data_IF_553223570430
#
_entry.id   IF_553223570430
#
_cell.length_a   1.000
_cell.length_b   1.000
_cell.length_c   1.000
_cell.angle_alpha   90.00
_cell.angle_beta   90.00
_cell.angle_gamma   90.00
#
_symmetry.space_group_name_H-M   'P 1'
#
loop_
_entity.id
_entity.type
_entity.pdbx_description
1 polymer ?
#
# COMPACT_ATOMS: atom_id res chain seq x y z
N UNK A 1 -4.59 -1.70 -13.16
CA UNK A 1 -5.45 0.03 -12.42
C UNK A 1 -3.91 0.05 -11.41
N UNK A 2 -3.66 0.83 -10.83
CA UNK A 2 -3.05 1.47 -9.66
C UNK A 2 -3.42 2.48 -8.55
N UNK A 3 -3.04 1.74 -7.26
CA UNK A 3 -3.57 2.31 -5.92
C UNK A 3 -2.34 2.60 -5.54
N UNK A 4 -2.55 4.01 -4.48
CA UNK A 4 -1.29 4.39 -3.84
C UNK A 4 -1.97 4.68 -2.35
N UNK A 5 -1.98 3.84 -1.47
CA UNK A 5 -2.22 4.42 0.33
C UNK A 5 -0.97 5.39 0.67
N UNK A 6 -1.38 6.02 1.70
CA UNK A 6 -0.39 7.40 1.96
C UNK A 6 -1.10 7.42 3.29
N UNK A 7 0.04 7.35 4.12
CA UNK A 7 -0.22 8.25 5.46
C UNK A 7 1.15 9.09 6.35
N UNK A 8 1.24 9.17 7.32
CA UNK A 8 2.18 9.98 7.95
C UNK A 8 3.64 9.52 7.68
N UNK A 9 3.67 7.94 8.30
CA UNK A 9 5.22 7.68 8.10
C UNK A 9 5.23 6.63 7.19
N UNK A 10 4.59 6.10 6.37
CA UNK A 10 4.73 4.56 5.78
C UNK A 10 4.83 3.57 6.39
N UNK A 11 4.93 3.37 8.08
CA UNK A 11 5.14 2.64 9.38
C UNK A 11 3.92 1.23 9.75
N UNK A 12 2.97 1.82 9.67
CA UNK A 12 1.33 1.03 9.78
C UNK A 12 0.49 1.17 9.66
N UNK A 13 -0.25 2.43 9.01
CA UNK A 13 -1.00 1.89 8.02
C UNK A 13 -1.73 2.22 6.48
N UNK A 14 -0.33 3.07 5.90
CA UNK A 14 -0.80 2.52 4.48
C UNK A 14 0.54 0.98 4.23
N UNK A 15 1.54 0.62 4.87
CA UNK A 15 1.44 -0.71 4.45
C UNK A 15 0.81 -1.71 4.81
N UNK A 16 -0.06 -1.43 5.87
CA UNK A 16 -1.43 -2.40 6.11
C UNK A 16 -2.58 -2.64 5.06
N UNK A 17 -2.64 -1.28 4.55
CA UNK A 17 -3.79 -1.17 3.66
C UNK A 17 -3.05 -1.90 2.08
N UNK A 18 -1.91 -1.79 1.73
CA UNK A 18 -1.06 -2.61 0.73
C UNK A 18 -1.63 -3.80 0.79
N UNK A 19 -1.16 -4.37 1.68
CA UNK A 19 -1.17 -5.79 2.13
C UNK A 19 -2.08 -6.38 2.17
N UNK A 20 -3.37 -6.38 2.61
CA UNK A 20 -4.88 -6.14 3.17
C UNK A 20 -5.22 -6.29 1.25
N UNK A 21 -5.44 -5.34 0.40
CA UNK A 21 -5.72 -4.98 -0.70
C UNK A 21 -5.43 -5.76 -1.53
N UNK A 22 -4.11 -6.01 -1.78
CA UNK A 22 -3.25 -7.10 -2.41
C UNK A 22 -3.50 -8.22 -2.57
N UNK A 23 -3.54 -8.82 -1.12
CA UNK A 23 -4.62 -10.22 -0.81
C UNK A 23 -5.86 -10.38 -1.53
N UNK A 24 -6.70 -9.67 -0.87
CA UNK A 24 -8.23 -9.42 -1.23
C UNK A 24 -8.24 -8.92 -3.14
N UNK A 25 -7.44 -8.61 -3.60
CA UNK A 25 -7.69 -8.40 -5.16
C UNK A 25 -6.83 -9.73 -6.18
N UNK A 26 -6.16 -10.65 -4.84
CA UNK A 26 -5.05 -11.81 -5.47
C UNK A 26 -6.46 -12.93 -5.69
N UNK A 27 -7.00 -12.90 -4.33
CA UNK A 27 -8.14 -13.85 -3.83
C UNK A 27 -9.17 -13.71 -5.00
N UNK A 28 -9.60 -12.49 -5.59
CA UNK A 28 -11.00 -12.50 -6.28
C UNK A 28 -10.68 -11.98 -7.89
N UNK A 29 -8.95 -12.55 -8.76
CA UNK A 29 -8.13 -12.01 -9.28
C UNK A 29 -8.48 -10.99 -10.28
N UNK A 30 -8.41 -9.64 -9.20
CA UNK A 30 -8.64 -8.59 -9.70
C UNK A 30 -6.55 -7.97 -9.83
N UNK A 31 -6.98 -7.60 -11.35
CA UNK A 31 -5.57 -6.87 -12.10
C UNK A 31 -5.17 -6.05 -11.15
N UNK A 32 -4.47 -5.51 -10.12
CA UNK A 32 -4.28 -3.94 -9.85
C UNK A 32 -2.81 -4.40 -9.17
N UNK A 33 -2.21 -3.20 -8.99
CA UNK A 33 -1.13 -2.89 -8.40
C UNK A 33 -1.06 -1.80 -7.78
N UNK A 34 -0.84 -2.15 -6.46
CA UNK A 34 -1.03 -1.51 -4.98
C UNK A 34 0.31 -1.12 -4.55
N UNK A 35 0.31 0.10 -4.15
CA UNK A 35 1.38 1.19 -3.23
C UNK A 35 1.44 1.52 -2.29
N UNK A 36 2.23 1.40 -1.23
CA UNK A 36 2.07 2.48 -0.28
C UNK A 36 3.48 3.29 0.05
N UNK A 37 3.22 4.67 0.70
CA UNK A 37 3.79 5.94 0.83
C UNK A 37 3.75 6.55 2.18
N UNK A 38 4.45 7.50 2.43
CA UNK A 38 4.43 8.24 3.95
C UNK A 38 4.83 9.93 2.95
N UNK A 39 4.02 10.90 3.37
CA UNK A 39 4.26 12.16 3.41
C UNK A 39 5.55 12.77 4.40
N UNK A 40 5.97 11.90 4.87
CA UNK A 40 6.76 12.08 6.09
C UNK A 40 8.02 10.78 6.47
N UNK A 41 7.87 9.99 5.35
CA UNK A 41 8.76 8.48 5.80
C UNK A 41 10.07 8.86 5.22
N UNK A 42 10.84 8.53 6.06
CA UNK A 42 11.98 8.55 5.92
C UNK A 42 12.77 7.40 4.48
N UNK A 43 13.70 8.60 4.17
CA UNK A 43 14.32 7.64 2.92
C UNK A 43 14.89 6.23 3.20
N UNK A 44 14.01 5.06 2.35
CA UNK A 44 14.23 3.68 2.44
C UNK A 44 13.15 2.77 3.47
N UNK A 45 12.45 3.47 3.58
CA UNK A 45 11.01 3.05 4.44
C UNK A 45 9.56 2.54 3.36
N UNK A 46 9.63 1.62 2.01
CA UNK A 46 9.25 1.57 0.78
C UNK A 46 8.26 0.25 1.05
#
# INVERSE_FOLDING_TARGET
MNILFVCTGNTCRSPMAKALLEDMAQEKGIDINVKSAGIYALDGQS
#
